data_IF_585622561674
#
_entry.id   IF_585622561674
#
_cell.length_a   1.000
_cell.length_b   1.000
_cell.length_c   1.000
_cell.angle_alpha   90.00
_cell.angle_beta   90.00
_cell.angle_gamma   90.00
#
_symmetry.space_group_name_H-M   'P 1'
#
loop_
_entity.id
_entity.type
_entity.pdbx_description
1 polymer ?
#
# COMPACT_ATOMS: atom_id res chain seq x y z
N UNK A 1 -15.74 3.24 20.34
CA UNK A 1 -14.04 2.48 19.78
C UNK A 1 -14.51 1.14 19.47
N UNK A 2 -14.40 0.53 18.10
CA UNK A 2 -14.46 -0.48 17.64
C UNK A 2 -13.32 -1.48 17.89
N UNK A 3 -13.81 -3.04 18.68
CA UNK A 3 -12.84 -3.92 18.84
C UNK A 3 -11.98 -4.00 17.75
N UNK A 4 -10.61 -4.42 18.64
CA UNK A 4 -9.25 -4.63 17.50
C UNK A 4 -8.34 -5.29 18.23
N UNK A 5 -7.47 -6.25 17.80
CA UNK A 5 -6.44 -6.44 18.26
C UNK A 5 -4.93 -5.83 17.90
N UNK A 6 -3.95 -5.51 18.41
CA UNK A 6 -2.76 -5.05 17.75
C UNK A 6 -2.02 -6.55 17.48
N UNK A 7 -1.49 -6.24 15.84
CA UNK A 7 -0.98 -7.55 15.49
C UNK A 7 0.68 -6.90 15.43
N UNK A 8 1.28 -6.29 16.40
CA UNK A 8 2.67 -5.91 16.70
C UNK A 8 2.57 -5.40 18.39
N UNK A 9 4.01 -5.79 18.63
CA UNK A 9 4.26 -4.94 19.85
C UNK A 9 5.51 -4.86 20.28
N UNK A 10 5.90 -3.91 21.07
CA UNK A 10 7.07 -3.14 21.31
C UNK A 10 8.59 -4.48 21.56
N UNK A 11 9.45 -4.74 20.03
CA UNK A 11 10.29 -5.27 20.27
C UNK A 11 11.36 -4.93 21.61
N UNK A 12 11.70 -5.92 22.79
CA UNK A 12 11.88 -5.90 23.80
C UNK A 12 13.59 -6.84 24.14
N UNK A 13 14.27 -6.80 24.77
CA UNK A 13 15.40 -8.01 24.76
C UNK A 13 14.68 -8.74 25.49
N UNK A 14 13.87 -8.91 26.56
CA UNK A 14 12.49 -10.34 26.74
C UNK A 14 12.20 -10.57 25.68
N UNK A 15 11.69 -10.25 24.60
CA UNK A 15 10.49 -10.85 24.05
C UNK A 15 10.79 -10.68 22.32
N UNK A 16 11.97 -10.37 22.55
CA UNK A 16 12.86 -10.44 21.05
C UNK A 16 12.99 -12.01 19.98
N UNK A 17 11.85 -11.57 19.09
CA UNK A 17 12.24 -13.14 18.19
C UNK A 17 12.72 -12.53 16.58
N UNK A 18 13.74 -13.46 16.55
CA UNK A 18 14.18 -12.54 14.78
C UNK A 18 13.01 -12.80 13.61
N UNK A 19 12.67 -13.81 13.50
CA UNK A 19 11.52 -13.82 12.42
C UNK A 19 10.23 -12.85 12.68
N UNK A 20 9.79 -12.63 13.23
CA UNK A 20 8.60 -11.39 14.07
C UNK A 20 9.12 -10.14 13.67
N UNK A 21 10.64 -9.93 14.32
CA UNK A 21 11.03 -8.18 13.85
C UNK A 21 11.38 -8.38 12.27
N UNK A 22 12.08 -8.87 11.86
CA UNK A 22 12.04 -9.16 10.36
C UNK A 22 10.34 -8.76 9.93
N UNK A 23 9.72 -10.12 10.20
CA UNK A 23 8.10 -9.52 9.45
C UNK A 23 7.41 -8.18 9.68
N UNK A 24 7.81 -7.55 10.55
CA UNK A 24 7.20 -6.25 11.37
C UNK A 24 8.32 -5.01 10.83
N UNK A 25 9.58 -5.35 10.22
CA UNK A 25 10.63 -4.60 9.87
C UNK A 25 10.91 -4.96 8.35
N UNK A 26 10.33 -4.39 7.08
CA UNK A 26 10.77 -5.31 5.93
C UNK A 26 12.04 -4.27 5.35
N UNK A 27 12.48 -2.98 5.88
CA UNK A 27 13.48 -2.62 5.60
C UNK A 27 14.66 -3.30 6.31
N UNK A 28 14.85 -3.70 7.41
CA UNK A 28 16.05 -4.57 7.88
C UNK A 28 15.97 -6.17 7.48
N UNK A 29 14.59 -6.96 7.07
CA UNK A 29 14.63 -7.95 6.13
C UNK A 29 14.95 -7.86 4.85
N UNK A 30 14.98 -6.81 4.18
CA UNK A 30 15.98 -6.25 2.85
C UNK A 30 17.18 -6.63 3.37
N UNK A 31 17.61 -5.61 3.74
CA UNK A 31 18.87 -5.34 4.31
C UNK A 31 19.41 -6.98 5.05
N UNK A 32 18.69 -7.46 5.41
CA UNK A 32 19.61 -9.06 5.68
C UNK A 32 19.48 -9.98 4.87
N UNK A 33 18.60 -10.13 3.75
CA UNK A 33 18.45 -10.75 2.98
C UNK A 33 20.26 -10.25 1.59
N UNK A 34 20.03 -9.24 1.30
CA UNK A 34 20.95 -9.27 0.69
C UNK A 34 22.50 -8.33 1.35
N UNK A 35 22.08 -9.09 2.87
CA UNK A 35 24.28 -9.53 3.39
C UNK A 35 24.31 -8.09 3.52
N UNK A 36 23.24 -7.06 3.67
CA UNK A 36 23.83 -5.76 4.59
C UNK A 36 23.72 -5.31 5.33
N UNK A 37 22.94 -6.39 6.57
CA UNK A 37 23.09 -6.58 8.24
C UNK A 37 22.89 -8.08 8.16
N UNK A 38 23.54 -8.56 9.13
CA UNK A 38 24.11 -9.69 9.86
C UNK A 38 23.03 -10.77 10.32
N UNK A 39 22.18 -9.90 10.77
CA UNK A 39 20.63 -9.98 11.10
C UNK A 39 19.90 -9.41 12.02
N UNK A 40 18.33 -9.09 11.99
CA UNK A 40 17.50 -8.49 12.30
C UNK A 40 18.23 -8.49 13.96
N UNK A 41 18.59 -9.53 14.77
CA UNK A 41 18.89 -9.19 16.39
C UNK A 41 19.89 -8.37 16.37
N UNK A 42 21.14 -8.48 15.13
CA UNK A 42 22.25 -7.71 14.86
C UNK A 42 21.99 -5.97 15.02
N UNK A 43 20.79 -5.79 14.63
CA UNK A 43 19.90 -4.33 13.98
C UNK A 43 19.60 -4.32 15.14
N UNK A 44 18.52 -4.65 15.60
CA UNK A 44 17.50 -4.46 17.23
C UNK A 44 19.05 -4.22 18.41
N UNK A 45 19.72 -4.82 18.68
CA UNK A 45 21.07 -4.77 19.58
C UNK A 45 21.45 -3.02 19.44
N UNK A 46 22.08 -3.01 18.00
CA UNK A 46 22.85 -1.62 17.74
C UNK A 46 21.97 -0.66 17.69
N UNK A 47 20.55 -0.60 17.14
CA UNK A 47 19.41 0.25 16.84
C UNK A 47 18.21 0.50 17.18
N UNK A 48 17.34 -0.74 16.53
CA UNK A 48 16.10 -1.14 16.84
C UNK A 48 15.49 -0.89 18.50
N UNK A 49 16.70 -1.06 19.11
CA UNK A 49 15.81 -0.90 20.95
C UNK A 49 15.41 0.82 21.33
N UNK A 50 16.53 1.90 20.25
CA UNK A 50 16.55 3.05 20.93
C UNK A 50 15.73 3.46 19.39
N UNK A 51 15.60 3.04 18.45
CA UNK A 51 14.38 3.24 17.14
C UNK A 51 12.87 3.13 18.21
N UNK A 52 12.95 2.14 19.12
CA UNK A 52 11.32 1.66 19.66
C UNK A 52 10.64 0.90 18.61
N UNK A 53 11.53 0.03 17.74
CA UNK A 53 11.47 -1.00 16.74
C UNK A 53 10.04 -2.09 17.44
N UNK A 54 9.30 -2.62 16.60
CA UNK A 54 8.05 -3.29 16.66
C UNK A 54 8.47 -4.93 16.48
N UNK A 55 7.75 -5.65 17.04
CA UNK A 55 7.90 -7.25 16.19
C UNK A 55 6.54 -7.43 16.17
N UNK A 56 6.42 -8.47 14.77
CA UNK A 56 5.18 -9.75 15.05
C UNK A 56 4.71 -10.29 15.86
N UNK A 57 2.92 -9.78 16.20
CA UNK A 57 2.42 -11.17 17.36
C UNK A 57 0.98 -11.64 16.80
N UNK A 58 0.78 -12.80 16.73
CA UNK A 58 -0.07 -13.20 17.18
C UNK A 58 -0.56 -12.97 18.21
N UNK A 59 -2.24 -12.16 18.36
CA UNK A 59 -2.86 -11.92 19.97
C UNK A 59 -3.54 -12.95 20.30
N UNK A 60 -3.82 -13.58 21.15
CA UNK A 60 -5.27 -14.18 21.43
C UNK A 60 -6.23 -13.70 21.42
N UNK A 61 -7.10 -14.43 20.81
CA UNK A 61 -8.85 -14.39 20.19
C UNK A 61 -8.47 -13.83 18.74
N UNK A 62 -7.63 -13.58 18.22
CA UNK A 62 -7.69 -13.78 17.16
C UNK A 62 -8.43 -14.37 16.01
N UNK A 63 -8.05 -15.46 16.26
CA UNK A 63 -9.46 -16.63 15.31
C UNK A 63 -10.48 -16.69 15.47
N UNK A 64 -10.56 -16.40 17.30
CA UNK A 64 -12.60 -15.99 17.22
C UNK A 64 -13.10 -15.11 16.72
N UNK A 65 -12.10 -13.57 16.60
CA UNK A 65 -12.98 -12.55 16.13
C UNK A 65 -12.59 -12.32 14.68
N UNK A 66 -11.72 -13.28 14.25
CA UNK A 66 -12.00 -13.42 12.91
C UNK A 66 -12.89 -14.40 12.24
N UNK A 67 -13.18 -15.02 12.83
CA UNK A 67 -14.08 -16.26 13.11
C UNK A 67 -16.01 -15.95 12.52
N UNK A 68 -16.23 -14.72 13.91
CA UNK A 68 -17.06 -14.09 13.89
C UNK A 68 -17.85 -12.92 12.89
N UNK A 69 -16.16 -12.27 12.43
CA UNK A 69 -16.24 -11.34 11.08
C UNK A 69 -16.76 -12.28 9.81
N UNK A 70 -16.16 -13.24 9.54
CA UNK A 70 -16.09 -13.60 8.68
C UNK A 70 -17.33 -14.66 8.70
N UNK A 71 -18.12 -14.89 9.68
CA UNK A 71 -19.53 -15.57 9.70
C UNK A 71 -20.75 -14.18 9.58
N UNK A 72 -20.55 -13.08 9.56
CA UNK A 72 -20.59 -11.95 9.08
C UNK A 72 -20.98 -11.84 7.72
N UNK A 73 -19.59 -11.63 7.10
CA UNK A 73 -19.12 -12.05 5.79
C UNK A 73 -19.87 -12.94 4.93
N UNK A 74 -19.74 -14.10 5.62
CA UNK A 74 -20.24 -15.06 4.51
C UNK A 74 -21.59 -14.86 4.17
N UNK A 75 -22.02 -14.06 4.39
CA UNK A 75 -23.95 -14.28 3.35
C UNK A 75 -23.31 -13.04 2.40
N UNK A 76 -22.63 -12.33 2.43
CA UNK A 76 -22.20 -11.17 1.44
C UNK A 76 -21.42 -11.83 0.15
N UNK A 77 -20.83 -12.88 0.50
CA UNK A 77 -19.90 -13.69 -0.46
C UNK A 77 -20.95 -13.87 -1.70
N UNK A 78 -19.86 -13.69 -3.13
CA UNK A 78 -20.55 -14.38 -4.06
C UNK A 78 -20.14 -16.06 -4.01
N UNK A 79 -20.94 -16.73 -4.67
CA UNK A 79 -20.45 -18.08 -4.97
C UNK A 79 -20.53 -18.39 -5.88
N UNK A 80 -21.29 -17.55 -7.28
CA UNK A 80 -20.96 -17.57 -8.98
C UNK A 80 -19.23 -17.44 -8.88
N UNK A 81 -18.92 -17.56 -8.24
CA UNK A 81 -16.66 -17.35 -8.57
C UNK A 81 -16.42 -18.59 -7.95
N UNK A 82 -15.47 -18.75 -8.85
CA UNK A 82 -14.54 -20.13 -8.03
C UNK A 82 -13.28 -19.61 -7.18
N UNK A 83 -13.65 -20.34 -6.30
CA UNK A 83 -12.59 -20.30 -4.44
C UNK A 83 -12.51 -21.14 -4.26
N UNK A 84 -11.29 -21.03 -2.93
CA UNK A 84 -11.86 -22.21 -2.33
C UNK A 84 -11.20 -21.49 -0.87
N UNK A 85 -11.49 -22.33 0.32
CA UNK A 85 -10.90 -22.41 1.48
C UNK A 85 -9.19 -22.25 2.10
N UNK A 86 -8.58 -21.36 3.10
CA UNK A 86 -7.32 -21.14 3.24
C UNK A 86 -7.18 -21.34 4.79
N UNK A 87 -7.53 -22.47 5.34
CA UNK A 87 -8.29 -22.41 6.92
C UNK A 87 -9.47 -21.45 6.59
N UNK A 88 -9.59 -20.85 7.82
CA UNK A 88 -10.87 -19.70 8.18
C UNK A 88 -10.96 -18.71 7.21
N UNK A 89 -9.91 -18.47 5.54
CA UNK A 89 -9.85 -17.22 4.89
C UNK A 89 -10.06 -17.69 3.70
N UNK A 90 -11.31 -16.81 2.75
CA UNK A 90 -11.28 -17.21 1.44
C UNK A 90 -10.45 -16.66 0.45
N UNK A 91 -10.38 -17.84 -0.35
CA UNK A 91 -9.57 -17.05 -1.67
C UNK A 91 -9.92 -17.42 -2.69
N UNK A 92 -10.10 -16.74 -3.60
CA UNK A 92 -10.69 -15.75 -4.79
C UNK A 92 -9.52 -15.87 -5.90
N UNK A 93 -8.23 -16.02 -5.83
CA UNK A 93 -7.25 -15.92 -6.30
C UNK A 93 -6.94 -17.60 -7.25
N UNK A 94 -7.44 -17.48 -8.61
CA UNK A 94 -6.97 -18.48 -9.38
C UNK A 94 -5.94 -18.66 -9.94
N UNK A 95 -5.22 -19.61 -10.50
CA UNK A 95 -3.51 -19.38 -10.46
C UNK A 95 -3.42 -18.49 -11.03
N UNK A 96 -4.63 -18.16 -12.49
CA UNK A 96 -4.25 -16.93 -13.32
C UNK A 96 -4.15 -15.35 -13.03
N UNK A 97 -5.10 -15.30 -12.09
CA UNK A 97 -5.35 -14.31 -10.99
C UNK A 97 -3.97 -13.81 -10.25
N UNK A 98 -3.74 -15.00 -9.80
CA UNK A 98 -2.44 -14.93 -9.03
C UNK A 98 -0.65 -14.25 -9.88
N UNK A 99 -0.56 -15.04 -11.16
CA UNK A 99 0.44 -14.77 -12.18
C UNK A 99 -0.11 -13.09 -12.47
N UNK A 100 -1.48 -12.58 -12.62
CA UNK A 100 -1.75 -11.36 -13.10
C UNK A 100 -1.41 -10.46 -12.13
N UNK A 101 -1.58 -10.48 -11.05
CA UNK A 101 -1.40 -9.64 -9.38
C UNK A 101 -0.20 -9.37 -9.14
N UNK A 102 0.58 -10.45 -9.51
CA UNK A 102 2.26 -10.41 -9.37
C UNK A 102 2.50 -10.97 -7.53
N UNK A 103 1.23 -11.36 -6.91
CA UNK A 103 1.33 -11.68 -5.64
C UNK A 103 2.11 -12.83 -5.08
N UNK A 104 3.08 -13.26 -5.71
CA UNK A 104 4.13 -13.92 -5.38
C UNK A 104 5.87 -13.37 -5.82
N UNK A 105 5.61 -12.29 -6.60
CA UNK A 105 6.74 -11.58 -6.92
C UNK A 105 7.76 -10.76 -6.15
N UNK A 106 6.77 -10.41 -4.93
CA UNK A 106 6.99 -9.18 -3.79
C UNK A 106 8.06 -9.70 -2.61
N UNK A 107 9.15 -9.46 -2.39
CA UNK A 107 9.62 -9.23 -0.74
C UNK A 107 9.26 -8.12 -0.09
N UNK A 108 8.44 -7.23 -0.87
CA UNK A 108 7.69 -6.19 -0.18
C UNK A 108 6.64 -6.29 1.01
N UNK A 109 5.94 -5.86 1.97
CA UNK A 109 5.05 -5.87 2.45
C UNK A 109 4.26 -4.12 2.70
N UNK A 110 3.23 -4.20 2.20
CA UNK A 110 2.36 -3.04 2.38
C UNK A 110 2.24 -2.98 3.36
N UNK A 111 2.25 -1.86 4.42
CA UNK A 111 2.11 -2.21 5.38
C UNK A 111 1.81 -0.20 6.09
N UNK A 112 0.87 0.33 5.44
CA UNK A 112 -0.05 1.57 5.97
C UNK A 112 -0.74 1.81 7.21
N UNK A 113 -0.75 2.48 8.01
CA UNK A 113 -1.58 2.51 9.54
C UNK A 113 -2.77 3.90 8.92
N UNK A 114 -3.55 2.99 9.34
CA UNK A 114 -5.01 3.92 9.14
C UNK A 114 -5.33 5.10 9.93
N UNK A 115 -4.93 6.52 8.98
CA UNK A 115 -5.47 8.17 9.31
C UNK A 115 -7.24 8.30 10.01
N UNK A 116 -6.55 8.95 10.51
CA UNK A 116 -8.31 9.32 11.64
C UNK A 116 -9.70 9.50 10.72
N UNK A 117 -9.54 9.80 9.32
CA UNK A 117 -10.91 9.34 7.98
C UNK A 117 -10.97 7.89 8.27
N UNK A 118 -10.38 7.21 8.12
CA UNK A 118 -10.31 5.85 8.28
C UNK A 118 -11.07 5.29 9.60
N UNK A 119 -9.93 5.65 10.44
CA UNK A 119 -10.88 5.51 11.61
C UNK A 119 -11.80 6.07 12.39
N UNK A 120 -12.54 7.25 11.93
CA UNK A 120 -13.89 7.79 11.82
C UNK A 120 -14.90 6.93 11.28
N UNK A 121 -13.94 6.08 10.06
CA UNK A 121 -15.40 5.43 9.07
C UNK A 121 -15.72 4.43 9.88
N UNK A 122 -14.44 3.78 10.31
CA UNK A 122 -14.16 2.36 11.12
C UNK A 122 -15.35 2.32 12.35
N UNK A 123 -15.14 3.38 13.07
CA UNK A 123 -16.26 3.72 14.40
C UNK A 123 -17.27 4.31 14.30
N UNK A 124 -17.57 5.18 13.18
CA UNK A 124 -19.02 4.84 12.83
C UNK A 124 -19.99 3.94 12.26
N UNK A 125 -19.55 3.22 12.02
CA UNK A 125 -19.85 1.84 12.11
C UNK A 125 -19.66 0.14 12.51
N UNK A 126 -19.98 0.53 14.24
CA UNK A 126 -19.21 -0.52 14.81
C UNK A 126 -20.07 -1.93 14.36
N UNK A 127 -21.49 -2.09 14.39
CA UNK A 127 -22.08 -3.29 14.05
C UNK A 127 -22.52 -3.66 12.17
N UNK A 128 -21.81 -2.58 11.39
CA UNK A 128 -21.81 -2.53 9.75
C UNK A 128 -20.36 -3.64 9.58
N UNK A 129 -19.83 -3.30 8.12
CA UNK A 129 -18.59 -3.99 7.71
C UNK A 129 -18.18 -3.13 6.60
N UNK A 130 -17.13 -2.79 7.30
CA UNK A 130 -16.22 -1.94 6.21
C UNK A 130 -15.22 -3.09 5.32
N UNK A 131 -14.92 -2.86 4.01
CA UNK A 131 -13.72 -3.18 3.32
C UNK A 131 -12.88 -2.52 3.15
N UNK A 132 -11.55 -3.21 3.45
CA UNK A 132 -10.22 -2.47 3.26
C UNK A 132 -9.58 -3.16 2.07
N UNK A 133 -9.75 -2.68 0.29
CA UNK A 133 -9.91 -3.44 -0.75
C UNK A 133 -8.13 -2.71 -0.99
N UNK A 134 -7.23 -4.19 -1.02
CA UNK A 134 -5.80 -3.59 -0.85
C UNK A 134 -5.18 -3.22 -0.06
N UNK A 135 -6.10 -4.01 0.93
CA UNK A 135 -4.79 -3.92 2.88
C UNK A 135 -3.63 -3.84 3.30
N UNK A 136 -3.01 -4.60 2.17
CA UNK A 136 -1.66 -5.11 2.63
C UNK A 136 -1.69 -5.50 4.19
N UNK A 137 -0.78 -5.52 4.78
CA UNK A 137 -0.71 -6.27 6.34
C UNK A 137 -0.91 -4.89 6.84
N UNK A 138 -1.64 -4.96 8.04
CA UNK A 138 -2.38 -4.04 9.03
C UNK A 138 -1.22 -4.77 10.23
N UNK A 139 -1.31 -3.47 11.03
CA UNK A 139 -0.34 -3.44 12.47
C UNK A 139 -2.00 -3.69 13.39
N UNK A 140 -3.17 -3.39 12.85
CA UNK A 140 -4.29 -3.57 14.08
C UNK A 140 -5.51 -4.84 13.48
N UNK A 141 -5.77 -5.44 13.92
CA UNK A 141 -6.69 -6.32 12.86
C UNK A 141 -8.35 -5.99 13.97
N UNK A 142 -9.42 -5.39 12.90
CA UNK A 142 -10.50 -4.92 13.61
C UNK A 142 -11.57 -5.81 13.12
N UNK A 143 -12.66 -6.06 14.12
CA UNK A 143 -13.48 -6.70 14.26
C UNK A 143 -14.66 -6.32 13.04
N UNK A 144 -14.97 -5.06 12.73
CA UNK A 144 -15.73 -5.04 11.54
C UNK A 144 -14.78 -4.25 10.19
N UNK A 145 -13.43 -4.65 9.84
CA UNK A 145 -13.19 -4.50 8.80
C UNK A 145 -12.32 -5.82 8.18
N UNK A 146 -12.72 -5.89 6.91
CA UNK A 146 -12.47 -7.07 6.04
C UNK A 146 -11.79 -6.69 5.26
N UNK A 147 -10.24 -7.53 5.57
CA UNK A 147 -9.18 -7.10 4.83
C UNK A 147 -9.38 -7.81 3.25
N UNK A 148 -9.42 -7.35 2.59
CA UNK A 148 -8.83 -7.88 1.08
C UNK A 148 -7.54 -7.91 0.55
N UNK A 149 -6.87 -9.11 0.57
CA UNK A 149 -5.48 -8.43 -0.29
C UNK A 149 -4.92 -9.67 -1.27
N UNK A 150 -4.15 -9.25 -2.19
CA UNK A 150 -3.66 -10.22 -3.24
C UNK A 150 -2.95 -11.40 -2.67
N UNK A 151 -1.76 -10.91 -1.40
CA UNK A 151 -1.18 -11.60 -0.80
C UNK A 151 -2.19 -12.21 0.67
N UNK A 152 -1.40 -13.55 1.03
CA UNK A 152 -1.45 -14.19 2.25
C UNK A 152 -0.93 -13.40 4.00
N UNK A 153 -1.28 -12.84 4.39
CA UNK A 153 -0.96 -11.56 5.30
C UNK A 153 -1.78 -12.33 6.62
N UNK A 154 -1.23 -12.57 7.90
CA UNK A 154 -1.79 -12.95 9.08
C UNK A 154 -3.05 -11.86 9.33
N UNK A 155 -3.17 -10.90 8.81
CA UNK A 155 -4.22 -10.12 8.99
C UNK A 155 -5.61 -10.36 7.68
N UNK A 156 -4.82 -10.72 6.26
CA UNK A 156 -6.03 -11.32 5.64
C UNK A 156 -6.66 -12.24 5.78
N UNK A 157 -8.68 -11.52 5.03
CA UNK A 157 -9.27 -12.26 5.58
C UNK A 157 -10.10 -12.88 4.18
N UNK A 158 -9.72 -12.53 2.93
CA UNK A 158 -10.22 -12.64 1.49
C UNK A 158 -8.81 -12.04 0.59
N UNK A 159 -8.70 -13.59 -0.15
CA UNK A 159 -7.65 -12.85 -1.18
C UNK A 159 -8.44 -13.08 -2.34
N UNK A 160 -8.25 -11.83 -3.10
CA UNK A 160 -8.88 -11.43 -4.31
C UNK A 160 -8.24 -10.25 -4.87
N UNK A 161 -8.79 -9.42 -6.39
CA UNK A 161 -8.58 -8.75 -6.35
C UNK A 161 -9.39 -7.15 -6.75
N UNK A 162 -9.29 -6.00 -6.64
CA UNK A 162 -10.02 -5.11 -7.00
C UNK A 162 -10.94 -5.32 -8.22
N UNK A 163 -10.25 -5.72 -9.44
CA UNK A 163 -10.94 -5.16 -10.47
C UNK A 163 -12.51 -6.57 -10.80
N UNK A 164 -12.34 -7.14 -9.50
CA UNK A 164 -13.49 -8.31 -9.64
C UNK A 164 -13.67 -8.61 -8.09
N UNK A 165 -14.06 -7.87 -7.70
CA UNK A 165 -14.48 -8.01 -5.68
C UNK A 165 -15.64 -9.56 -5.54
N UNK A 166 -15.06 -10.49 -4.71
CA UNK A 166 -15.88 -11.13 -4.50
C UNK A 166 -16.95 -11.52 -3.47
N UNK A 167 -17.68 -10.20 -3.40
CA UNK A 167 -18.91 -9.65 -2.74
C UNK A 167 -19.87 -9.19 -3.43
N UNK A 168 -21.45 -9.79 -3.06
CA UNK A 168 -22.26 -9.23 -3.66
C UNK A 168 -22.71 -7.74 -3.21
N UNK A 169 -23.40 -7.07 -4.25
CA UNK A 169 -23.86 -5.84 -4.51
C UNK A 169 -24.24 -5.15 -2.92
N UNK A 170 -24.09 -3.43 -2.94
CA UNK A 170 -24.20 -3.14 -1.76
C UNK A 170 -24.05 -3.87 -0.34
N UNK A 171 -23.10 -4.26 -0.35
CA UNK A 171 -22.66 -5.36 1.32
C UNK A 171 -21.65 -4.85 2.39
N UNK A 172 -21.08 -3.29 1.80
CA UNK A 172 -20.40 -2.82 3.28
C UNK A 172 -20.85 -1.27 2.98
N UNK A 173 -20.91 -0.78 4.46
CA UNK A 173 -21.33 0.20 5.29
C UNK A 173 -20.01 1.19 4.57
N UNK A 174 -18.48 1.01 4.72
CA UNK A 174 -17.67 1.52 4.00
C UNK A 174 -16.83 1.17 2.93
N UNK A 175 -16.11 1.53 2.30
CA UNK A 175 -15.11 0.88 1.60
C UNK A 175 -13.60 1.77 1.77
N UNK A 176 -12.43 1.43 1.75
CA UNK A 176 -11.16 1.93 2.07
C UNK A 176 -10.43 1.37 1.02
N UNK A 177 -9.71 2.08 0.11
CA UNK A 177 -8.81 2.02 -0.71
C UNK A 177 -7.78 3.04 -0.63
N UNK A 178 -6.79 2.67 -0.36
CA UNK A 178 -5.13 3.54 0.13
C UNK A 178 -3.74 3.33 -0.33
N UNK A 179 -3.41 3.62 -1.44
CA UNK A 179 -2.12 3.68 -2.29
C UNK A 179 -2.62 1.73 -3.02
N UNK A 180 -3.58 1.94 -3.73
CA UNK A 180 -4.21 0.62 -4.55
C UNK A 180 -4.29 0.97 -5.96
N UNK A 181 -5.32 1.77 -6.24
CA UNK A 181 -6.04 1.83 -7.94
C UNK A 181 -4.42 2.34 -9.19
N UNK A 182 -3.70 2.94 -8.21
CA UNK A 182 -2.25 3.25 -9.19
C UNK A 182 -1.63 1.42 -9.32
N UNK A 183 -1.92 0.41 -8.46
CA UNK A 183 -0.93 -0.88 -8.33
C UNK A 183 -2.35 -1.60 -9.63
N UNK A 184 -3.34 -1.43 -9.64
CA UNK A 184 -4.36 -2.30 -10.50
C UNK A 184 -4.08 -1.84 -11.88
N UNK A 185 -4.39 -2.92 -13.49
CA UNK A 185 -4.06 -2.92 -14.11
C UNK A 185 -5.49 -1.85 -14.85
N UNK A 186 -6.30 -1.85 -14.51
CA UNK A 186 -7.78 -1.31 -14.73
C UNK A 186 -8.43 -0.73 -13.72
N UNK A 187 -8.34 0.51 -13.19
CA UNK A 187 -8.61 1.30 -11.79
C UNK A 187 -10.13 1.47 -12.54
N UNK A 188 -10.58 1.66 -13.69
CA UNK A 188 -11.98 1.97 -13.70
C UNK A 188 -12.71 1.01 -13.15
N UNK A 189 -12.43 -0.84 -13.35
CA UNK A 189 -12.95 -1.73 -12.98
C UNK A 189 -13.05 -1.85 -11.69
N UNK A 190 -11.63 -2.19 -10.80
CA UNK A 190 -11.71 -1.47 -9.66
C UNK A 190 -12.97 -0.54 -9.02
N UNK A 191 -12.72 0.42 -9.21
CA UNK A 191 -13.35 1.98 -8.86
C UNK A 191 -15.33 1.41 -8.95
N UNK A 192 -15.49 0.81 -10.48
CA UNK A 192 -16.87 0.10 -10.70
C UNK A 192 -17.04 -0.82 -9.60
N UNK A 193 -16.55 -1.61 -9.23
CA UNK A 193 -16.70 -2.90 -8.29
C UNK A 193 -16.28 -2.39 -7.01
N UNK A 194 -15.89 -1.70 -6.12
CA UNK A 194 -15.94 -0.50 -5.04
C UNK A 194 -17.61 -0.38 -4.54
N UNK A 195 -17.98 0.48 -5.76
CA UNK A 195 -18.95 1.33 -6.11
C UNK A 195 -20.31 0.54 -5.88
N UNK A 196 -20.49 -0.41 -6.29
CA UNK A 196 -21.22 -2.01 -6.64
C UNK A 196 -21.49 -2.35 -5.07
N UNK A 197 -20.34 -2.81 -4.63
CA UNK A 197 -20.08 -3.30 -3.27
C UNK A 197 -20.74 -2.47 -2.46
N UNK A 198 -20.00 -0.86 -2.10
CA UNK A 198 -21.21 0.10 -1.48
C UNK A 198 -22.59 -0.44 -1.43
N UNK A 199 -23.12 -0.19 0.05
CA UNK A 199 -25.05 0.08 0.33
C UNK A 199 -24.74 1.70 -0.36
N UNK A 200 -25.75 1.66 -0.47
CA UNK A 200 -26.21 3.25 -0.35
C UNK A 200 -25.97 3.96 0.71
N UNK A 201 -25.78 5.36 0.34
CA UNK A 201 -25.32 6.03 2.03
C UNK A 201 -23.67 5.40 2.27
N UNK A 202 -23.12 4.44 1.99
CA UNK A 202 -22.10 3.82 2.06
C UNK A 202 -20.93 5.32 2.08
N UNK A 203 -19.57 4.98 2.44
CA UNK A 203 -18.81 6.04 2.39
C UNK A 203 -17.51 5.43 2.15
N UNK A 204 -16.96 6.23 0.93
CA UNK A 204 -15.58 5.40 0.57
C UNK A 204 -14.74 6.60 1.05
N UNK A 205 -13.31 5.96 1.78
CA UNK A 205 -12.01 7.05 1.55
C UNK A 205 -11.01 6.43 0.89
N UNK A 206 -10.64 7.28 -0.20
CA UNK A 206 -9.96 6.47 -1.20
C UNK A 206 -8.76 7.78 -1.43
N UNK A 207 -7.54 6.97 -1.11
CA UNK A 207 -6.21 8.43 -2.07
C UNK A 207 -5.12 6.96 -2.72
N UNK A 208 -4.52 8.02 -3.76
CA UNK A 208 -3.88 7.51 -4.57
C UNK A 208 -2.35 8.82 -5.07
N UNK A 209 -1.18 8.25 -5.53
CA UNK A 209 -0.41 8.90 -5.53
C UNK A 209 -0.70 9.78 -6.79
N UNK A 210 -0.33 11.22 -6.59
CA UNK A 210 -0.08 11.72 -7.83
C UNK A 210 1.50 11.94 -8.67
N UNK A 211 2.24 12.96 -7.35
CA UNK A 211 3.97 13.05 -7.87
C UNK A 211 4.80 12.52 -7.20
N UNK A 212 4.46 11.09 -7.30
CA UNK A 212 5.44 10.22 -6.62
C UNK A 212 6.42 9.38 -7.58
N UNK A 213 7.33 9.42 -7.19
CA UNK A 213 8.12 8.39 -8.16
C UNK A 213 7.71 7.04 -8.56
N UNK A 214 8.20 6.40 -9.23
CA UNK A 214 7.84 5.03 -9.82
C UNK A 214 8.41 4.01 -8.57
N UNK A 215 7.32 3.29 -7.85
CA UNK A 215 7.39 2.56 -6.76
C UNK A 215 6.76 1.23 -6.40
N UNK A 216 6.90 0.59 -7.55
CA UNK A 216 5.44 -0.74 -7.62
C UNK A 216 5.57 -1.79 -6.61
N UNK A 217 4.72 -2.47 -6.33
CA UNK A 217 4.53 -3.68 -5.68
C UNK A 217 3.28 -4.06 -5.79
N UNK A 218 2.86 -5.39 -7.32
CA UNK A 218 4.16 -5.68 -7.69
C UNK A 218 4.26 -4.68 -8.97
N UNK A 219 3.71 -3.73 -9.60
CA UNK A 219 3.42 -2.65 -10.29
C UNK A 219 2.94 -1.56 -9.52
N UNK A 220 3.38 -0.79 -10.78
CA UNK A 220 2.59 0.79 -10.68
C UNK A 220 2.39 1.14 -11.75
N UNK A 221 0.97 1.58 -12.21
CA UNK A 221 0.53 1.59 -13.41
C UNK A 221 0.14 3.10 -13.71
N UNK A 222 -0.70 3.69 -12.45
CA UNK A 222 -1.11 5.08 -12.39
C UNK A 222 -1.02 6.26 -11.58
N UNK A 223 -0.35 7.16 -11.77
CA UNK A 223 -0.45 8.94 -10.92
C UNK A 223 -1.13 9.07 -11.28
N UNK A 224 -2.35 9.32 -10.43
CA UNK A 224 -3.49 9.89 -10.84
C UNK A 224 -3.56 11.29 -10.40
N UNK A 225 -4.02 12.26 -10.98
CA UNK A 225 -4.06 13.68 -10.49
C UNK A 225 -5.54 13.72 -9.79
N UNK A 226 -6.08 14.63 -8.89
CA UNK A 226 -7.20 14.73 -8.36
C UNK A 226 -8.62 14.68 -8.89
N UNK A 227 -8.36 15.11 -10.48
CA UNK A 227 -9.62 15.16 -11.45
C UNK A 227 -9.70 13.55 -12.24
N UNK A 228 -8.24 12.78 -12.02
CA UNK A 228 -8.40 11.67 -12.27
C UNK A 228 -9.08 10.52 -11.43
N UNK A 229 -8.70 10.89 -10.00
CA UNK A 229 -9.40 9.85 -8.86
C UNK A 229 -10.63 10.04 -9.27
N UNK A 230 -11.20 11.51 -9.44
CA UNK A 230 -12.67 11.70 -9.61
C UNK A 230 -13.50 11.23 -10.72
N UNK A 231 -12.91 11.02 -11.55
CA UNK A 231 -13.12 10.86 -12.81
C UNK A 231 -13.56 9.06 -12.41
N UNK A 232 -12.97 8.58 -12.01
CA UNK A 232 -13.06 7.02 -12.10
C UNK A 232 -14.33 6.90 -11.18
N UNK A 233 -15.08 7.45 -9.98
CA UNK A 233 -16.00 7.27 -9.92
C UNK A 233 -17.30 8.39 -10.07
N UNK A 234 -17.02 8.93 -11.17
CA UNK A 234 -18.34 10.11 -11.90
C UNK A 234 -19.28 9.16 -11.92
N UNK A 235 -20.43 9.66 -11.84
CA UNK A 235 -21.63 8.99 -12.05
C UNK A 235 -22.30 7.78 -10.88
N UNK A 236 -21.07 7.14 -10.44
CA UNK A 236 -21.24 6.22 -8.75
C UNK A 236 -21.20 6.70 -7.95
N UNK A 237 -20.30 7.63 -7.27
CA UNK A 237 -20.45 7.93 -5.93
C UNK A 237 -20.27 10.19 -6.60
N UNK A 238 -20.99 10.40 -5.15
CA UNK A 238 -20.89 11.64 -4.82
C UNK A 238 -19.58 12.20 -4.08
N UNK A 239 -19.06 12.98 -5.02
CA UNK A 239 -17.86 13.66 -4.05
C UNK A 239 -17.86 14.43 -3.03
N UNK A 240 -17.85 14.45 -1.95
CA UNK A 240 -18.21 15.56 -1.15
C UNK A 240 -17.20 16.43 -0.73
N UNK A 241 -16.28 15.87 -0.80
CA UNK A 241 -14.38 16.67 -1.00
C UNK A 241 -13.32 15.96 -1.31
N UNK A 242 -12.29 16.72 -1.50
CA UNK A 242 -11.29 16.08 -1.88
C UNK A 242 -10.14 16.92 -1.37
N UNK A 243 -9.02 16.57 -0.99
CA UNK A 243 -7.90 17.37 -0.44
C UNK A 243 -6.45 16.96 0.23
N UNK A 244 -5.24 17.20 0.10
CA UNK A 244 -4.32 16.80 0.72
C UNK A 244 -3.81 17.06 2.10
N UNK A 245 -3.96 15.25 2.30
CA UNK A 245 -3.28 14.92 3.78
C UNK A 245 -1.99 15.20 3.93
N UNK A 246 -1.50 15.70 5.13
CA UNK A 246 -0.16 15.49 5.48
C UNK A 246 1.05 14.36 4.76
N UNK A 247 0.33 12.84 4.69
CA UNK A 247 1.09 11.85 4.16
C UNK A 247 1.05 12.28 2.59
N UNK A 248 0.45 13.54 2.19
CA UNK A 248 0.51 13.55 0.89
C UNK A 248 0.98 14.83 0.18
N UNK A 249 0.99 15.82 1.45
CA UNK A 249 2.28 17.15 0.74
C UNK A 249 2.99 17.37 0.06
N UNK A 250 3.13 18.32 -0.52
CA UNK A 250 4.19 18.25 -1.72
C UNK A 250 5.82 17.68 -1.13
N UNK A 251 5.54 17.93 -0.32
CA UNK A 251 7.40 17.77 0.71
C UNK A 251 7.94 16.67 0.80
N UNK A 252 7.07 15.46 0.41
CA UNK A 252 6.98 13.71 0.38
C UNK A 252 7.50 13.85 -0.37
N UNK A 253 7.16 14.53 -1.98
CA UNK A 253 7.17 14.04 -2.89
C UNK A 253 9.02 14.84 -3.24
N UNK A 254 9.41 15.77 -3.04
CA UNK A 254 10.00 16.35 -2.86
C UNK A 254 11.45 15.65 -2.19
N UNK A 255 11.51 15.33 -0.90
CA UNK A 255 12.32 14.73 -0.15
C UNK A 255 12.78 13.09 -0.92
N UNK A 256 11.53 12.56 -1.51
CA UNK A 256 11.84 11.38 -2.24
C UNK A 256 12.52 11.88 -3.51
N UNK A 257 11.86 12.97 -4.59
CA UNK A 257 12.81 13.07 -5.55
C UNK A 257 14.66 12.80 -5.05
N UNK A 258 14.58 14.16 -4.16
CA UNK A 258 16.01 14.23 -3.65
C UNK A 258 16.68 13.04 -3.28
N UNK A 259 16.03 12.44 -2.32
CA UNK A 259 17.06 11.26 -1.66
C UNK A 259 17.06 10.13 -3.05
N UNK A 260 16.60 9.83 -3.67
CA UNK A 260 16.58 9.13 -5.16
C UNK A 260 17.50 9.23 -5.68
N UNK A 261 17.41 10.55 -6.09
CA UNK A 261 18.23 10.98 -7.46
C UNK A 261 19.67 10.89 -6.64
N UNK A 262 20.06 11.47 -5.62
CA UNK A 262 21.29 11.77 -4.86
C UNK A 262 21.90 10.01 -4.88
N UNK A 263 21.07 9.05 -4.40
CA UNK A 263 21.14 8.16 -4.08
C UNK A 263 21.80 7.14 -5.44
N UNK A 264 20.88 7.68 -6.63
CA UNK A 264 22.14 7.21 -7.83
C UNK A 264 23.12 8.02 -8.66
N UNK A 265 23.64 8.74 -7.65
CA UNK A 265 24.50 9.75 -7.99
C UNK A 265 26.35 9.28 -7.66
N UNK A 266 27.38 9.77 -8.87
CA UNK A 266 27.96 9.08 -8.11
C UNK A 266 28.84 10.01 -6.59
N UNK A 267 29.66 9.03 -6.05
CA UNK A 267 29.97 10.20 -4.56
C UNK A 267 30.11 11.83 -4.73
N UNK A 268 31.29 12.05 -5.39
CA UNK A 268 31.53 13.68 -5.53
C UNK A 268 30.40 14.27 -6.16
N UNK A 269 29.66 13.60 -7.50
CA UNK A 269 28.71 14.34 -8.01
C UNK A 269 27.60 14.79 -6.75
N UNK A 270 27.60 13.51 -5.98
CA UNK A 270 26.15 13.23 -4.70
C UNK A 270 26.37 14.78 -3.95
N UNK A 271 27.65 15.05 -4.06
CA UNK A 271 27.98 15.80 -2.46
C UNK A 271 28.17 17.29 -3.12
N UNK A 272 28.30 17.34 -4.50
CA UNK A 272 28.03 19.16 -5.00
C UNK A 272 26.33 19.00 -5.10
N UNK A 273 25.91 18.10 -5.80
CA UNK A 273 24.32 18.15 -5.75
C UNK A 273 23.80 18.53 -4.39
N UNK A 274 24.13 17.34 -3.26
CA UNK A 274 23.04 18.03 -1.93
C UNK A 274 23.67 19.28 -1.92
N UNK A 275 24.87 19.73 -2.13
CA UNK A 275 25.36 21.27 -1.63
C UNK A 275 24.22 22.22 -2.48
N UNK A 276 23.85 21.99 -3.44
CA UNK A 276 23.21 23.24 -4.00
C UNK A 276 21.82 23.73 -2.89
N UNK A 277 21.47 24.73 -3.56
CA UNK A 277 20.30 25.66 -2.77
C UNK A 277 18.90 25.09 -4.01
N UNK A 278 17.86 24.71 -3.26
CA UNK A 278 16.31 25.02 -3.83
C UNK A 278 15.98 25.77 -4.92
N UNK A 279 16.88 27.02 -4.66
CA UNK A 279 16.88 28.23 -5.70
C UNK A 279 17.74 27.86 -6.80
N UNK A 280 18.82 27.49 -6.77
CA UNK A 280 19.83 26.61 -7.74
C UNK A 280 19.04 25.88 -8.98
N UNK A 281 17.66 25.90 -9.13
CA UNK A 281 16.66 24.55 -9.37
C UNK A 281 15.39 25.53 -10.07
N UNK A 282 15.55 26.52 -9.92
CA UNK A 282 14.40 27.54 -10.46
C UNK A 282 14.72 27.97 -11.80
N UNK A 283 15.94 27.83 -12.71
CA UNK A 283 16.72 28.36 -13.02
C UNK A 283 15.79 27.06 -14.74
N UNK A 284 15.83 27.42 -16.02
CA UNK A 284 15.92 27.07 -17.51
C UNK A 284 16.20 25.76 -16.77
N UNK A 285 15.36 24.55 -17.72
CA UNK A 285 15.60 23.33 -17.06
C UNK A 285 16.76 23.09 -18.54
N UNK A 286 16.59 23.41 -19.46
CA UNK A 286 17.77 23.26 -21.02
C UNK A 286 19.00 23.77 -20.37
N UNK A 287 19.72 24.78 -19.24
CA UNK A 287 20.62 25.32 -18.54
C UNK A 287 21.34 23.83 -18.05
N UNK A 288 20.55 23.33 -17.33
CA UNK A 288 20.75 21.94 -16.46
C UNK A 288 21.04 21.27 -16.97
N UNK A 289 20.59 20.79 -18.60
CA UNK A 289 21.42 19.32 -19.27
C UNK A 289 22.32 18.86 -18.77
N UNK A 290 23.11 19.64 -18.91
CA UNK A 290 24.50 19.54 -19.16
C UNK A 290 25.26 19.26 -17.50
N UNK A 291 24.67 19.25 -17.01
CA UNK A 291 25.40 19.50 -15.17
C UNK A 291 25.02 17.68 -15.17
N UNK A 292 26.27 17.56 -14.11
CA UNK A 292 26.90 16.36 -13.80
C UNK A 292 26.02 15.30 -12.97
N UNK A 293 24.99 16.10 -12.19
CA UNK A 293 23.87 15.23 -11.56
C UNK A 293 22.86 14.68 -12.55
N UNK A 294 22.80 15.60 -13.68
CA UNK A 294 21.74 15.44 -14.63
C UNK A 294 22.17 14.32 -15.54
N UNK A 295 23.86 14.01 -16.46
CA UNK A 295 24.06 13.26 -17.07
C UNK A 295 24.79 12.06 -16.49
N UNK A 296 25.11 11.83 -15.29
CA UNK A 296 25.61 10.68 -14.40
C UNK A 296 24.50 10.21 -13.74
N UNK A 297 23.25 10.33 -13.74
CA UNK A 297 22.40 9.75 -13.45
C UNK A 297 21.94 8.60 -14.33
N UNK A 298 22.29 7.13 -13.69
CA UNK A 298 21.69 5.97 -14.26
C UNK A 298 20.15 6.22 -15.09
N UNK A 299 19.96 5.65 -15.83
CA UNK A 299 18.88 5.03 -16.99
C UNK A 299 17.61 4.92 -16.26
N UNK A 300 17.86 3.69 -14.75
CA UNK A 300 17.24 3.16 -14.17
C UNK A 300 16.43 4.04 -12.95
N UNK A 301 17.07 5.44 -12.79
CA UNK A 301 17.02 6.18 -11.86
C UNK A 301 16.58 7.29 -12.97
N UNK A 302 16.98 7.60 -13.99
CA UNK A 302 16.13 8.39 -14.69
C UNK A 302 14.27 8.11 -15.09
N UNK A 303 14.21 6.60 -15.27
CA UNK A 303 12.90 5.88 -15.65
C UNK A 303 12.04 6.02 -14.03
N UNK A 304 12.71 5.95 -12.81
CA UNK A 304 12.13 5.96 -11.54
C UNK A 304 11.68 7.74 -11.37
N UNK A 305 12.02 8.31 -11.74
CA UNK A 305 12.33 10.03 -11.90
C UNK A 305 11.64 10.62 -12.69
N UNK A 306 11.21 9.71 -13.87
CA UNK A 306 10.90 10.48 -14.66
C UNK A 306 9.55 11.69 -14.62
N UNK A 307 9.87 12.51 -15.19
CA UNK A 307 8.64 13.75 -15.58
C UNK A 307 7.98 12.75 -16.83
N UNK A 308 7.91 11.57 -17.68
CA UNK A 308 7.31 11.18 -18.43
C UNK A 308 8.20 10.69 -19.41
N UNK A 309 7.79 9.63 -19.88
CA UNK A 309 8.49 9.08 -21.26
C UNK A 309 7.74 8.68 -22.17
N UNK A 310 8.59 8.33 -23.71
CA UNK A 310 7.72 8.19 -25.08
C UNK A 310 8.15 6.76 -25.18
N UNK A 311 6.89 5.92 -26.36
CA UNK A 311 6.40 4.95 -26.21
C UNK A 311 6.48 4.60 -27.65
N UNK A 312 7.66 3.43 -28.64
CA UNK A 312 7.68 4.03 -29.70
C UNK A 312 6.56 2.00 -30.17
N UNK A 313 5.81 1.54 -30.27
CA UNK A 313 5.30 0.84 -30.88
C UNK A 313 5.17 0.42 -32.53
N UNK A 314 4.94 -0.58 -32.91
CA UNK A 314 4.89 -0.83 -34.30
C UNK A 314 3.30 -1.64 -33.92
N UNK A 315 2.39 -1.67 -35.19
CA UNK A 315 1.19 -2.91 -35.01
C UNK A 315 1.93 -3.82 -36.40
N UNK A 316 2.02 -5.07 -35.49
CA UNK A 316 1.45 -6.24 -36.04
C UNK A 316 0.92 -6.50 -37.43
#
# INVERSE_FOLDING_TARGET
MTPHLDMVEPATAATFREADYLAANPDIHLAVREGRLASGRAHFEKHGLRQARRQSRLPAGLEAMRADKLARLAPLMRDDLPHRRLGEKYDYLSEELRALSGAEDSPNVSQNAYDAHVLELIDANPDGLILDCGAGRRDRYYANVVNLEIADYDTTDVLGIGEVLPFRDASFDGVISIAVLEHVRDPFACAREIARVLKPGGRLVCAVPFLQPLHGYPHHYYNMTGEGLRNLFAGQLAVDHQYVPTSLLPIWTLTWIVQSWAAGLPPDVRKRFLSRRLSDFTADPLSLLKEPYVTQLGDDKNMELASGTYLFAHKE
#
